data_IF_223601745923
#
_entry.id   IF_223601745923
#
_cell.length_a   1.000
_cell.length_b   1.000
_cell.length_c   1.000
_cell.angle_alpha   90.00
_cell.angle_beta   90.00
_cell.angle_gamma   90.00
#
_symmetry.space_group_name_H-M   'P 1'
#
loop_
_entity.id
_entity.type
_entity.pdbx_description
1 polymer ?
#
# COMPACT_ATOMS: atom_id res chain seq x y z
N UNK A 1 25.17 -25.35 -2.46
CA UNK A 1 25.40 -23.88 -1.75
C UNK A 1 23.96 -23.80 -0.43
N UNK A 2 24.34 -23.76 1.19
CA UNK A 2 23.00 -23.86 1.68
C UNK A 2 21.69 -22.51 1.41
N UNK A 3 20.73 -22.77 0.88
CA UNK A 3 20.05 -21.77 0.79
C UNK A 3 19.64 -21.16 2.16
N UNK A 4 20.35 -20.00 2.33
CA UNK A 4 20.10 -19.07 3.82
C UNK A 4 18.67 -19.03 3.21
N UNK A 5 17.61 -19.14 4.10
CA UNK A 5 16.15 -18.56 4.52
C UNK A 5 16.33 -17.62 4.82
N UNK A 6 16.42 -16.53 4.22
CA UNK A 6 16.16 -14.97 4.33
C UNK A 6 14.68 -14.72 6.04
N UNK A 7 14.85 -14.49 6.74
CA UNK A 7 14.37 -14.05 7.89
C UNK A 7 13.76 -12.58 7.75
N UNK A 8 12.48 -12.46 7.79
CA UNK A 8 11.97 -11.37 8.09
C UNK A 8 12.76 -10.06 8.64
N UNK A 9 13.20 -10.34 9.93
CA UNK A 9 14.14 -9.51 10.66
C UNK A 9 15.20 -9.15 9.73
N UNK A 10 15.93 -10.27 8.97
CA UNK A 10 17.11 -9.54 7.88
C UNK A 10 16.38 -8.53 6.55
N UNK A 11 15.14 -9.00 6.35
CA UNK A 11 14.68 -7.96 5.35
C UNK A 11 14.14 -6.31 6.05
N UNK A 12 13.60 -6.58 7.15
CA UNK A 12 13.42 -5.20 7.95
C UNK A 12 14.04 -4.42 7.63
N UNK A 13 15.49 -4.73 8.19
CA UNK A 13 16.64 -4.18 8.38
C UNK A 13 17.22 -3.68 7.41
N UNK A 14 17.31 -4.12 6.05
CA UNK A 14 17.43 -4.00 4.47
C UNK A 14 16.72 -3.33 4.12
N UNK A 15 15.21 -3.24 4.27
CA UNK A 15 14.22 -1.82 3.64
C UNK A 15 14.36 -0.37 4.83
N UNK A 16 14.75 -0.47 6.02
CA UNK A 16 15.00 0.16 6.87
C UNK A 16 16.60 0.72 6.44
N UNK A 17 17.34 0.33 5.77
CA UNK A 17 18.90 1.05 5.85
C UNK A 17 18.38 1.68 4.43
N UNK A 18 17.57 1.58 3.75
CA UNK A 18 17.28 2.17 2.40
C UNK A 18 17.18 3.68 2.75
N UNK A 19 16.35 4.04 3.97
CA UNK A 19 16.04 4.86 4.27
C UNK A 19 17.05 6.46 4.68
N UNK A 20 18.32 5.27 5.16
CA UNK A 20 19.37 5.99 5.38
C UNK A 20 19.42 7.41 4.46
N UNK A 21 19.69 6.71 3.35
CA UNK A 21 20.01 8.06 1.90
C UNK A 21 18.85 9.44 2.14
N UNK A 22 18.36 9.30 2.81
CA UNK A 22 17.13 10.45 2.64
C UNK A 22 17.76 10.77 4.14
N UNK A 23 18.19 10.45 5.15
CA UNK A 23 18.35 10.85 6.56
C UNK A 23 18.94 11.82 6.44
N UNK A 24 18.56 13.01 7.35
CA UNK A 24 19.79 14.65 7.27
C UNK A 24 19.19 15.57 6.18
N UNK A 25 18.66 14.93 5.31
CA UNK A 25 18.12 15.62 3.70
C UNK A 25 17.00 15.80 3.78
N UNK A 26 15.88 14.95 3.35
CA UNK A 26 14.67 15.03 3.49
C UNK A 26 14.45 15.43 4.70
N UNK A 27 12.73 15.37 4.99
CA UNK A 27 12.01 14.69 6.08
C UNK A 27 11.15 13.29 6.16
N UNK A 28 11.35 13.04 7.50
CA UNK A 28 10.11 11.69 7.46
C UNK A 28 9.37 11.35 6.47
N UNK A 29 8.61 12.65 6.79
CA UNK A 29 7.16 12.48 6.58
C UNK A 29 6.84 12.76 4.72
N UNK A 30 8.09 12.95 3.89
CA UNK A 30 7.91 13.09 2.75
C UNK A 30 8.76 12.06 2.46
N UNK A 31 9.72 11.30 2.81
CA UNK A 31 10.23 10.21 2.11
C UNK A 31 9.84 8.89 2.34
N UNK A 32 8.66 8.86 3.09
CA UNK A 32 8.18 7.34 3.58
C UNK A 32 7.56 7.05 2.18
N UNK A 33 7.27 7.91 1.35
CA UNK A 33 6.28 7.49 0.12
C UNK A 33 7.06 7.28 -0.91
N UNK A 34 8.28 7.59 -1.12
CA UNK A 34 9.47 7.41 -2.31
C UNK A 34 9.76 5.95 -1.62
N UNK A 35 10.32 5.74 -0.25
CA UNK A 35 10.76 4.17 0.05
C UNK A 35 10.05 3.56 -0.02
N UNK A 36 8.58 3.10 0.09
CA UNK A 36 7.61 2.56 0.29
C UNK A 36 7.23 2.29 -1.34
N UNK A 37 6.71 3.27 -2.28
CA UNK A 37 6.16 3.47 -3.54
C UNK A 37 7.64 2.22 -4.71
N UNK A 38 8.90 2.46 -4.13
CA UNK A 38 10.23 2.18 -4.98
C UNK A 38 10.09 0.69 -4.32
N UNK A 39 9.83 0.13 -2.40
CA UNK A 39 10.00 -1.05 -2.16
C UNK A 39 8.61 -1.90 -2.80
N UNK A 40 7.59 -1.32 -3.52
CA UNK A 40 6.22 -1.98 -4.35
C UNK A 40 6.60 -2.07 -6.06
N UNK A 41 7.45 -0.99 -6.46
CA UNK A 41 8.07 -1.28 -7.75
C UNK A 41 8.87 -2.38 -7.65
N UNK A 42 9.89 -2.51 -6.54
CA UNK A 42 10.64 -3.53 -6.38
C UNK A 42 10.16 -5.05 -6.42
N UNK A 43 9.07 -5.36 -5.63
CA UNK A 43 8.41 -6.41 -5.50
C UNK A 43 7.46 -6.93 -6.57
N UNK A 44 6.87 -5.65 -7.29
CA UNK A 44 6.76 -6.09 -8.93
C UNK A 44 7.42 -6.52 -9.68
N UNK A 45 8.76 -5.69 -9.35
CA UNK A 45 9.78 -6.41 -10.41
C UNK A 45 10.73 -7.35 -10.54
N UNK A 46 9.98 -8.10 -9.25
CA UNK A 46 11.03 -9.27 -8.90
C UNK A 46 10.08 -10.13 -9.21
N UNK A 47 8.97 -10.31 -8.84
CA UNK A 47 7.60 -11.39 -9.15
C UNK A 47 7.75 -11.59 -10.42
N UNK A 48 7.85 -10.52 -11.24
CA UNK A 48 7.88 -10.10 -12.90
C UNK A 48 9.16 -11.27 -13.25
N UNK A 49 10.11 -11.05 -12.61
CA UNK A 49 11.26 -11.89 -13.27
C UNK A 49 11.30 -13.14 -12.54
N UNK A 50 10.50 -13.42 -11.78
CA UNK A 50 10.38 -14.85 -11.05
C UNK A 50 9.99 -15.63 -12.26
N UNK A 51 8.82 -14.80 -12.58
CA UNK A 51 7.42 -15.45 -13.67
C UNK A 51 8.32 -15.40 -14.86
N UNK A 52 8.36 -14.81 -15.17
CA UNK A 52 9.93 -15.03 -16.70
C UNK A 52 10.60 -15.82 -16.89
N UNK A 53 11.54 -15.97 -15.77
CA UNK A 53 12.71 -16.94 -15.34
C UNK A 53 11.85 -18.52 -15.49
N UNK A 54 10.89 -18.77 -14.66
CA UNK A 54 10.18 -19.93 -14.92
C UNK A 54 9.47 -20.09 -16.01
N UNK A 55 8.86 -19.29 -16.58
CA UNK A 55 8.12 -19.71 -18.18
C UNK A 55 9.28 -20.20 -19.17
N UNK A 56 10.40 -19.30 -19.13
CA UNK A 56 11.58 -19.19 -19.85
C UNK A 56 12.53 -21.18 -19.75
N UNK A 57 12.33 -21.22 -18.46
CA UNK A 57 12.60 -22.83 -17.89
C UNK A 57 11.64 -23.82 -18.66
N UNK A 58 10.60 -23.34 -18.60
CA UNK A 58 9.70 -24.13 -18.92
C UNK A 58 9.51 -24.30 -20.50
N UNK A 59 9.32 -23.51 -21.16
CA UNK A 59 9.27 -23.14 -23.00
C UNK A 59 10.39 -22.66 -23.76
N UNK A 60 11.41 -22.62 -23.18
CA UNK A 60 12.40 -22.88 -23.43
C UNK A 60 12.87 -21.47 -24.70
N UNK A 61 12.87 -21.52 -26.17
CA UNK A 61 13.44 -20.15 -26.73
C UNK A 61 12.19 -19.72 -27.63
N UNK A 62 11.12 -19.87 -26.89
CA UNK A 62 9.77 -18.98 -27.38
C UNK A 62 9.54 -17.76 -26.76
N UNK A 63 10.08 -16.65 -26.92
CA UNK A 63 9.94 -15.40 -26.08
C UNK A 63 8.56 -14.71 -26.61
N UNK A 64 7.86 -15.13 -28.04
CA UNK A 64 6.75 -14.51 -28.08
C UNK A 64 5.80 -15.27 -27.34
N UNK A 65 5.71 -16.63 -27.00
CA UNK A 65 4.81 -17.88 -26.21
C UNK A 65 4.70 -16.92 -24.71
N UNK A 66 6.18 -16.77 -23.85
CA UNK A 66 6.29 -16.10 -22.82
C UNK A 66 5.82 -14.85 -22.23
N UNK A 67 5.73 -13.86 -23.54
CA UNK A 67 5.49 -12.28 -23.48
C UNK A 67 3.62 -12.75 -23.39
N UNK A 68 2.96 -13.99 -23.76
CA UNK A 68 2.01 -13.63 -24.01
C UNK A 68 1.22 -14.31 -22.76
N UNK A 69 1.89 -15.26 -22.16
CA UNK A 69 2.04 -15.83 -20.81
C UNK A 69 1.83 -14.43 -19.71
N UNK A 70 3.09 -13.84 -19.61
CA UNK A 70 3.10 -12.94 -19.39
C UNK A 70 2.00 -11.78 -19.09
N UNK A 71 1.23 -11.81 -20.06
CA UNK A 71 0.37 -10.85 -20.07
C UNK A 71 -1.15 -11.17 -19.11
N UNK A 72 -1.05 -12.45 -18.98
CA UNK A 72 -1.94 -13.04 -18.31
C UNK A 72 -1.64 -13.30 -16.55
N UNK A 73 -0.49 -12.52 -16.54
CA UNK A 73 -0.10 -12.52 -14.79
C UNK A 73 -0.45 -10.96 -14.24
N UNK A 74 -0.83 -11.44 -12.58
CA UNK A 74 -1.14 -10.91 -11.70
C UNK A 74 -0.73 -8.86 -11.67
N UNK A 75 0.16 -8.35 -12.37
CA UNK A 75 0.73 -7.33 -12.82
C UNK A 75 1.34 -7.39 -14.02
N UNK A 76 1.53 -6.38 -15.03
CA UNK A 76 2.06 -6.43 -16.04
C UNK A 76 3.04 -5.50 -16.12
N UNK A 77 4.63 -5.91 -16.70
CA UNK A 77 5.57 -4.51 -16.75
C UNK A 77 6.10 -4.32 -17.87
N UNK A 78 5.38 -3.27 -18.24
CA UNK A 78 6.66 -2.95 -19.30
C UNK A 78 7.81 -3.36 -19.49
N UNK A 79 8.66 -3.51 -20.71
CA UNK A 79 9.62 -3.71 -19.95
C UNK A 79 11.00 -2.67 -19.74
N UNK A 80 10.84 -1.66 -20.48
CA UNK A 80 11.69 0.01 -19.91
C UNK A 80 10.82 0.10 -18.47
N UNK A 81 10.14 0.18 -17.74
CA UNK A 81 8.88 0.21 -16.91
C UNK A 81 9.21 -0.40 -15.34
N UNK A 82 10.45 -0.99 -15.23
CA UNK A 82 10.86 -2.13 -14.08
C UNK A 82 12.39 -2.02 -13.40
N UNK A 83 12.14 -2.26 -11.91
CA UNK A 83 13.03 -1.80 -11.17
C UNK A 83 14.28 -2.00 -12.02
N UNK A 84 15.13 -3.29 -12.81
CA UNK A 84 16.07 -3.60 -12.79
C UNK A 84 16.79 -2.35 -14.14
N UNK A 85 15.71 -2.14 -15.02
CA UNK A 85 15.76 -1.33 -15.81
C UNK A 85 16.36 0.69 -15.46
N UNK A 86 15.54 0.59 -14.05
CA UNK A 86 15.67 1.72 -14.03
C UNK A 86 17.34 1.80 -13.03
N UNK A 87 17.41 0.87 -12.69
CA UNK A 87 19.04 0.22 -12.03
C UNK A 87 20.09 0.72 -13.16
N UNK A 88 19.42 0.10 -14.31
CA UNK A 88 21.22 0.11 -15.47
C UNK A 88 21.19 1.28 -15.43
N UNK A 89 20.46 2.52 -15.74
CA UNK A 89 20.64 3.73 -15.79
C UNK A 89 20.79 4.74 -14.71
N UNK A 90 20.83 4.20 -13.65
CA UNK A 90 21.10 5.10 -12.40
C UNK A 90 22.18 6.31 -12.64
N UNK A 91 22.97 5.65 -13.22
CA UNK A 91 24.28 6.59 -13.67
C UNK A 91 24.22 7.93 -14.32
N UNK A 92 22.85 7.49 -15.46
CA UNK A 92 22.69 9.15 -16.11
C UNK A 92 21.93 9.74 -15.47
N UNK A 93 22.09 11.28 -15.88
CA UNK A 93 20.97 12.27 -14.92
C UNK A 93 19.39 11.90 -15.17
N UNK A 94 18.62 12.92 -14.86
CA UNK A 94 16.96 12.62 -14.75
C UNK A 94 16.63 11.37 -14.11
N UNK A 95 16.85 10.63 -13.36
CA UNK A 95 16.48 9.92 -12.35
C UNK A 95 14.93 9.97 -12.08
N UNK A 96 14.43 10.96 -11.87
CA UNK A 96 13.28 11.45 -11.09
C UNK A 96 12.57 11.34 -12.14
N UNK A 97 12.53 12.01 -13.31
CA UNK A 97 11.80 11.74 -14.55
C UNK A 97 11.76 10.37 -15.11
N UNK A 98 12.69 10.10 -15.05
CA UNK A 98 12.92 8.13 -15.61
C UNK A 98 11.60 7.18 -14.79
N UNK A 99 11.64 7.41 -13.60
CA UNK A 99 10.88 6.54 -12.57
C UNK A 99 9.30 7.39 -12.30
N UNK A 100 9.27 8.43 -12.67
CA UNK A 100 8.20 9.12 -12.99
C UNK A 100 7.32 8.45 -14.39
N UNK A 101 8.48 8.08 -15.16
CA UNK A 101 7.66 7.69 -16.71
C UNK A 101 6.77 6.38 -16.78
N UNK A 102 8.24 5.49 -15.51
CA UNK A 102 8.21 3.86 -15.12
C UNK A 102 6.79 3.76 -14.27
N UNK A 103 6.81 4.78 -12.90
CA UNK A 103 5.23 4.45 -12.66
C UNK A 103 3.94 4.86 -13.54
N UNK A 104 4.19 5.42 -13.98
CA UNK A 104 3.07 6.33 -15.12
C UNK A 104 2.49 4.50 -15.96
N UNK A 105 3.67 4.48 -16.66
CA UNK A 105 3.59 3.01 -17.93
C UNK A 105 3.08 1.85 -16.61
N UNK A 106 3.54 1.38 -15.80
CA UNK A 106 3.25 0.33 -14.71
C UNK A 106 1.64 0.84 -14.55
N UNK A 107 1.04 1.99 -13.76
CA UNK A 107 -0.45 2.40 -14.25
C UNK A 107 -1.03 1.89 -14.96
N UNK A 108 -0.57 2.37 -16.43
CA UNK A 108 -1.51 2.09 -17.61
C UNK A 108 -1.44 0.88 -17.92
N UNK A 109 -0.54 0.12 -17.71
CA UNK A 109 -0.87 -1.52 -18.04
C UNK A 109 -1.36 -1.83 -17.16
N UNK A 110 -1.59 -1.87 -15.65
CA UNK A 110 -2.52 -2.06 -14.91
C UNK A 110 -3.79 -1.23 -13.96
N UNK A 111 -4.33 -0.62 -14.67
CA UNK A 111 -5.14 0.58 -14.96
C UNK A 111 -6.03 -0.28 -13.73
N UNK A 112 -6.98 -1.09 -13.80
CA UNK A 112 -7.80 -1.48 -12.70
C UNK A 112 -7.49 -1.52 -11.67
N UNK A 113 -5.80 -1.92 -11.16
CA UNK A 113 -5.70 -2.31 -10.15
C UNK A 113 -4.74 -1.64 -9.64
N UNK A 114 -4.48 -0.01 -10.35
CA UNK A 114 -3.60 0.72 -10.20
C UNK A 114 -3.74 2.12 -10.15
N UNK A 115 -5.08 2.42 -10.68
CA UNK A 115 -5.42 3.93 -11.02
C UNK A 115 -5.49 4.78 -9.94
N UNK A 116 -4.86 5.76 -10.37
CA UNK A 116 -4.43 6.88 -9.04
C UNK A 116 -3.50 6.73 -8.24
N UNK A 117 -2.88 5.14 -8.02
CA UNK A 117 -1.90 4.93 -7.06
C UNK A 117 -0.80 6.21 -7.24
N UNK A 118 0.25 6.31 -7.85
CA UNK A 118 1.09 6.74 -8.13
C UNK A 118 0.55 9.02 -8.29
N UNK A 119 -0.59 8.87 -8.39
CA UNK A 119 -0.45 10.80 -8.46
C UNK A 119 -0.03 11.91 -7.36
N UNK A 120 -0.23 11.16 -6.68
CA UNK A 120 0.39 12.31 -5.18
C UNK A 120 1.99 12.12 -5.30
N UNK A 121 2.55 11.09 -6.11
CA UNK A 121 4.03 11.20 -5.93
C UNK A 121 4.84 11.68 -6.74
N UNK A 122 5.59 12.43 -7.17
CA UNK A 122 7.25 12.71 -8.06
C UNK A 122 7.99 12.20 -7.74
N UNK A 123 8.69 11.64 -8.10
CA UNK A 123 10.80 11.26 -7.65
C UNK A 123 11.45 12.39 -8.63
N UNK A 124 10.55 13.37 -9.64
CA UNK A 124 11.25 14.35 -10.02
C UNK A 124 10.89 15.73 -9.36
N UNK A 125 9.98 15.36 -8.13
CA UNK A 125 10.16 16.56 -7.16
C UNK A 125 11.29 17.60 -6.30
N UNK A 126 11.26 18.95 -6.72
CA UNK A 126 11.85 19.31 -6.15
C UNK A 126 12.03 19.66 -4.50
N UNK A 127 11.27 18.85 -3.87
CA UNK A 127 11.29 18.01 -2.45
C UNK A 127 12.59 16.99 -2.02
N UNK A 128 12.67 16.83 -3.37
CA UNK A 128 14.20 15.71 -2.99
C UNK A 128 15.54 16.62 -3.33
N UNK A 129 15.54 18.20 -3.43
CA UNK A 129 16.57 18.82 -3.52
C UNK A 129 16.57 19.58 -4.91
N UNK A 130 17.49 20.47 -5.25
CA UNK A 130 18.08 20.88 -6.84
C UNK A 130 18.44 19.03 -7.77
N UNK A 131 18.60 19.61 -8.64
CA UNK A 131 18.62 18.20 -9.85
C UNK A 131 19.85 17.35 -9.39
N UNK A 132 21.05 18.04 -9.74
CA UNK A 132 22.14 17.32 -8.86
C UNK A 132 21.85 16.18 -7.66
N UNK A 133 21.27 17.01 -6.78
CA UNK A 133 21.23 16.24 -4.96
C UNK A 133 19.99 15.34 -5.56
N UNK A 134 19.04 15.46 -6.42
CA UNK A 134 17.59 14.51 -6.44
C UNK A 134 18.42 13.08 -7.59
N UNK A 135 19.02 13.20 -7.94
CA UNK A 135 20.08 12.11 -8.98
C UNK A 135 20.63 11.49 -7.83
N UNK A 136 22.06 12.01 -6.97
CA UNK A 136 22.63 11.26 -5.59
C UNK A 136 21.72 10.39 -5.16
N UNK A 137 20.33 11.20 -4.63
CA UNK A 137 19.20 10.23 -3.54
C UNK A 137 18.76 9.30 -4.72
N UNK A 138 18.40 9.77 -5.69
CA UNK A 138 17.56 8.17 -6.32
C UNK A 138 18.85 7.11 -6.96
N UNK A 139 19.78 7.65 -7.49
CA UNK A 139 20.72 6.60 -7.61
C UNK A 139 21.45 5.94 -6.45
N UNK A 140 21.55 6.41 -4.86
CA UNK A 140 21.54 5.61 -3.89
C UNK A 140 20.70 4.72 -3.44
N UNK A 141 19.32 5.65 -3.35
CA UNK A 141 18.37 4.74 -3.28
C UNK A 141 18.28 3.33 -4.39
N UNK A 142 18.32 3.31 -5.77
CA UNK A 142 18.26 2.07 -6.65
C UNK A 142 18.96 1.39 -5.96
N UNK A 143 20.24 2.14 -6.03
CA UNK A 143 21.83 1.09 -5.18
C UNK A 143 20.87 0.22 -4.05
N UNK A 144 20.49 0.75 -3.09
CA UNK A 144 20.06 -0.25 -1.49
C UNK A 144 18.99 -0.45 -2.01
N UNK A 145 18.09 -0.66 -2.94
CA UNK A 145 17.51 -1.29 -3.15
C UNK A 145 17.92 -2.85 -3.82
N UNK A 146 18.98 -3.17 -4.63
CA UNK A 146 19.54 -3.71 -5.78
C UNK A 146 20.30 -4.42 -4.90
N UNK A 147 20.69 -4.40 -3.94
CA UNK A 147 21.22 -5.56 -2.46
C UNK A 147 20.59 -6.67 -2.71
N UNK A 148 21.84 -7.91 -2.35
CA UNK A 148 21.23 -9.20 -2.17
C UNK A 148 20.25 -9.32 -1.62
N UNK A 149 20.21 -8.75 -0.09
CA UNK A 149 19.56 -8.73 0.85
C UNK A 149 17.56 -8.55 0.61
N UNK A 150 17.35 -7.64 -0.52
CA UNK A 150 16.38 -6.62 -1.16
C UNK A 150 15.99 -7.95 -2.09
N UNK A 151 16.11 -8.69 -2.77
CA UNK A 151 15.94 -10.11 -3.93
C UNK A 151 14.40 -10.50 -3.13
N UNK A 152 13.63 -9.88 -3.65
CA UNK A 152 11.69 -10.13 -2.70
C UNK A 152 11.41 -11.18 -4.33
N UNK A 153 12.33 -11.89 -5.11
CA UNK A 153 11.63 -13.28 -5.81
C UNK A 153 10.84 -14.36 -4.81
N UNK A 154 9.51 -14.45 -5.29
CA UNK A 154 8.80 -15.89 -4.57
C UNK A 154 9.73 -16.94 -4.69
N UNK A 155 10.36 -17.41 -5.28
CA UNK A 155 11.19 -18.38 -5.27
C UNK A 155 12.34 -18.34 -4.25
N UNK A 156 12.88 -17.56 -3.72
CA UNK A 156 13.60 -17.19 -3.02
C UNK A 156 13.17 -16.78 -1.59
N UNK A 157 12.12 -16.24 -1.12
CA UNK A 157 11.17 -15.55 -0.26
C UNK A 157 10.72 -16.84 0.46
N UNK A 158 9.89 -17.92 -0.67
CA UNK A 158 8.86 -18.64 -0.17
C UNK A 158 7.62 -18.50 0.16
N UNK A 159 7.67 -17.15 0.84
CA UNK A 159 6.08 -16.54 1.35
C UNK A 159 5.86 -14.89 1.27
N UNK A 160 4.75 -14.11 0.09
CA UNK A 160 4.51 -13.28 0.07
C UNK A 160 4.28 -12.57 1.72
N UNK A 161 3.57 -13.08 2.70
CA UNK A 161 3.81 -12.48 4.11
C UNK A 161 5.00 -11.54 4.14
N UNK A 162 6.13 -11.98 3.59
CA UNK A 162 7.31 -11.33 3.87
C UNK A 162 7.44 -9.94 3.55
N UNK A 163 6.89 -9.84 2.51
CA UNK A 163 6.96 -8.40 2.19
C UNK A 163 6.00 -7.58 2.39
N UNK A 164 4.75 -8.03 2.47
CA UNK A 164 3.87 -6.97 2.63
C UNK A 164 4.38 -6.61 4.39
N UNK A 165 4.25 -7.61 5.35
CA UNK A 165 5.03 -7.60 6.84
C UNK A 165 6.34 -6.70 7.38
N UNK A 166 7.06 -6.09 5.77
CA UNK A 166 8.32 -5.29 5.87
C UNK A 166 7.80 -3.78 5.47
N UNK A 167 6.63 -3.97 4.67
CA UNK A 167 6.01 -2.63 4.51
C UNK A 167 4.95 -2.15 5.33
N UNK A 168 4.59 -3.20 6.06
CA UNK A 168 4.15 -2.73 7.41
C UNK A 168 5.00 -2.56 8.65
N UNK A 169 6.20 -2.81 8.42
CA UNK A 169 7.62 -2.88 9.43
C UNK A 169 7.58 -1.19 9.22
N UNK A 170 8.23 -0.71 7.92
CA UNK A 170 8.81 0.70 7.39
C UNK A 170 7.05 1.66 7.77
N UNK A 171 6.26 1.45 7.57
CA UNK A 171 4.98 2.30 8.18
C UNK A 171 5.00 2.82 9.58
N UNK A 172 5.46 1.52 10.39
CA UNK A 172 5.30 1.66 12.12
C UNK A 172 6.45 2.27 11.90
N UNK A 173 7.36 2.05 11.62
CA UNK A 173 9.16 3.09 11.41
C UNK A 173 8.58 4.16 11.64
N UNK A 174 8.03 4.44 10.50
CA UNK A 174 7.53 5.78 9.88
C UNK A 174 6.84 6.93 10.76
N UNK A 175 5.67 5.98 11.62
CA UNK A 175 4.63 6.36 12.29
C UNK A 175 5.52 7.04 13.78
N UNK A 176 6.65 6.03 14.16
CA UNK A 176 7.23 6.33 15.14
C UNK A 176 7.86 7.65 15.29
N UNK A 177 8.56 7.56 13.83
CA UNK A 177 9.51 9.21 13.63
C UNK A 177 8.56 10.46 13.60
N UNK A 178 7.46 10.13 13.18
CA UNK A 178 6.39 11.28 12.52
C UNK A 178 6.10 12.06 13.70
N UNK A 179 6.09 11.64 15.11
CA UNK A 179 5.74 12.03 16.38
C UNK A 179 4.30 12.35 15.99
N UNK A 180 3.40 13.42 16.89
CA UNK A 180 1.77 13.53 16.57
C UNK A 180 0.90 13.62 15.10
N UNK A 181 1.78 13.58 14.37
CA UNK A 181 0.87 13.06 13.16
C UNK A 181 1.05 11.41 12.69
N UNK A 182 1.53 10.73 13.35
CA UNK A 182 1.75 8.91 13.24
C UNK A 182 0.13 8.60 13.38
N UNK A 183 -0.79 9.13 14.50
CA UNK A 183 -2.13 8.44 14.88
C UNK A 183 -2.72 8.99 13.43
N UNK A 184 -2.40 9.71 12.66
CA UNK A 184 -3.71 9.96 11.35
C UNK A 184 -3.73 8.80 10.27
N UNK A 185 -2.51 7.91 9.96
CA UNK A 185 -2.49 7.08 9.02
C UNK A 185 -1.90 5.26 9.50
N UNK A 186 -1.22 5.66 11.19
CA UNK A 186 -1.08 3.99 11.39
C UNK A 186 -1.56 3.57 13.01
N UNK A 187 -2.15 2.64 12.81
CA UNK A 187 -2.68 2.02 14.13
C UNK A 187 -1.56 1.11 14.44
N UNK A 188 -0.95 1.22 16.19
CA UNK A 188 -0.11 -0.16 16.55
C UNK A 188 -0.90 -1.22 16.30
N UNK A 189 0.32 -2.00 16.14
CA UNK A 189 -0.15 -3.54 15.58
C UNK A 189 -0.98 -4.27 16.24
N UNK A 190 -0.81 -4.21 17.72
CA UNK A 190 -1.08 -4.75 19.13
C UNK A 190 -2.14 -4.38 19.25
N UNK A 191 -2.79 -3.13 18.88
CA UNK A 191 -4.10 -2.76 19.09
C UNK A 191 -4.87 -3.06 17.63
N UNK A 192 -4.41 -3.60 16.39
CA UNK A 192 -5.08 -3.47 15.42
C UNK A 192 -5.56 -5.48 15.69
N UNK A 193 -4.34 -6.03 15.97
CA UNK A 193 -4.60 -7.41 16.32
C UNK A 193 -5.85 -7.84 17.59
N UNK A 194 -5.42 -7.06 18.35
CA UNK A 194 -6.55 -6.86 19.38
C UNK A 194 -8.22 -6.81 18.96
N UNK A 195 -8.04 -5.74 18.23
CA UNK A 195 -9.59 -5.08 17.58
C UNK A 195 -10.12 -6.32 16.58
N UNK A 196 -9.05 -6.99 15.94
CA UNK A 196 -9.34 -7.77 14.80
C UNK A 196 -9.65 -9.30 15.87
N UNK A 197 -8.92 -9.48 17.02
CA UNK A 197 -9.81 -11.01 17.34
C UNK A 197 -10.91 -10.57 18.27
N UNK A 198 -10.70 -9.54 18.72
CA UNK A 198 -12.41 -9.00 19.81
C UNK A 198 -13.91 -9.01 18.35
N UNK A 199 -13.38 -8.59 17.06
CA UNK A 199 -14.39 -8.39 16.24
C UNK A 199 -14.77 -10.39 15.54
N UNK A 200 -13.80 -11.11 15.79
CA UNK A 200 -13.66 -12.36 15.41
C UNK A 200 -14.51 -12.48 14.22
N UNK A 201 -14.00 -12.21 12.76
CA UNK A 201 -14.22 -12.46 11.72
C UNK A 201 -14.67 -13.29 11.27
N UNK A 202 -15.06 -14.00 10.41
CA UNK A 202 -15.80 -15.14 9.60
C UNK A 202 -15.43 -15.23 8.07
N UNK A 203 -15.47 -16.75 7.79
CA UNK A 203 -15.34 -16.77 6.40
C UNK A 203 -16.39 -16.54 5.38
N UNK A 204 -16.59 -15.38 4.61
CA UNK A 204 -17.72 -14.99 3.58
C UNK A 204 -17.73 -13.38 4.39
N UNK A 205 -17.16 -12.75 5.22
CA UNK A 205 -17.52 -11.72 5.85
C UNK A 205 -17.51 -10.75 4.79
N UNK A 206 -18.14 -9.54 5.38
CA UNK A 206 -17.17 -8.03 4.24
C UNK A 206 -17.02 -7.14 5.30
N UNK A 207 -15.52 -6.98 5.40
CA UNK A 207 -15.24 -6.15 6.27
C UNK A 207 -14.65 -5.04 5.63
N UNK A 208 -15.45 -3.82 6.32
CA UNK A 208 -14.98 -2.24 6.28
C UNK A 208 -13.90 -1.77 7.21
N UNK A 209 -13.51 -1.10 6.77
CA UNK A 209 -12.92 0.12 7.70
C UNK A 209 -13.20 1.92 7.10
N UNK A 210 -14.03 2.45 7.70
CA UNK A 210 -13.97 4.25 6.90
C UNK A 210 -13.44 5.30 7.38
N UNK A 211 -12.20 4.53 7.95
CA UNK A 211 -11.04 5.44 8.26
C UNK A 211 -9.59 4.81 8.09
N UNK A 212 -9.60 3.96 7.14
CA UNK A 212 -8.63 2.85 6.79
C UNK A 212 -7.11 3.04 6.94
N UNK A 213 -6.82 4.45 6.76
CA UNK A 213 -5.21 4.63 7.00
C UNK A 213 -4.20 3.93 5.84
N UNK A 214 -3.41 3.07 6.15
CA UNK A 214 -2.95 2.24 5.60
C UNK A 214 -3.38 1.11 5.41
N UNK A 215 -4.43 0.69 5.95
CA UNK A 215 -5.17 -0.71 5.60
C UNK A 215 -4.78 -1.79 6.52
N UNK A 216 -4.05 -1.47 7.84
CA UNK A 216 -3.68 -2.23 8.56
C UNK A 216 -4.53 -3.48 9.36
N UNK A 217 -5.20 -2.10 10.02
CA UNK A 217 -6.33 -3.16 10.48
C UNK A 217 -7.51 -3.87 9.86
N UNK A 218 -7.65 -3.62 8.30
CA UNK A 218 -8.31 -4.44 7.36
C UNK A 218 -7.93 -5.89 7.41
N UNK A 219 -6.08 -5.58 7.28
CA UNK A 219 -5.49 -6.79 6.69
C UNK A 219 -5.10 -7.55 8.05
N UNK A 220 -5.30 -7.12 9.49
CA UNK A 220 -5.37 -7.80 10.89
C UNK A 220 -6.60 -8.82 10.68
N UNK A 221 -7.89 -8.49 10.53
CA UNK A 221 -9.00 -9.15 10.00
C UNK A 221 -8.67 -10.14 9.01
N UNK A 222 -7.98 -9.64 8.01
CA UNK A 222 -7.83 -10.83 7.01
C UNK A 222 -7.17 -12.11 7.60
N UNK A 223 -6.34 -11.60 8.45
CA UNK A 223 -5.66 -12.51 8.96
C UNK A 223 -5.74 -13.62 9.73
N UNK A 224 -6.83 -13.14 10.57
CA UNK A 224 -7.15 -14.03 11.87
C UNK A 224 -8.18 -14.80 10.50
N UNK A 225 -8.92 -14.76 9.91
CA UNK A 225 -9.74 -15.39 8.71
C UNK A 225 -8.77 -16.92 8.28
N UNK A 226 -7.41 -16.21 7.42
CA UNK A 226 -6.94 -16.83 7.09
C UNK A 226 -6.26 -18.16 7.97
N UNK A 227 -5.77 -17.67 9.40
CA UNK A 227 -5.41 -18.26 10.23
C UNK A 227 -6.29 -19.43 11.05
N UNK A 228 -7.36 -19.14 10.37
CA UNK A 228 -8.75 -20.20 11.22
C UNK A 228 -9.09 -20.70 10.41
N UNK A 229 -8.78 -20.52 9.10
CA UNK A 229 -9.34 -21.87 8.38
C UNK A 229 -8.03 -21.82 6.90
N UNK A 230 -6.80 -22.24 7.28
CA UNK A 230 -5.95 -22.86 6.89
C UNK A 230 -5.82 -21.83 5.34
N UNK A 231 -5.40 -20.68 5.21
CA UNK A 231 -4.92 -19.52 4.36
C UNK A 231 -6.57 -19.49 3.30
N UNK A 232 -7.58 -19.96 4.11
CA UNK A 232 -8.69 -19.26 3.43
C UNK A 232 -8.74 -17.76 2.94
N UNK A 233 -8.84 -17.55 1.77
CA UNK A 233 -8.93 -16.13 1.14
C UNK A 233 -10.85 -15.56 0.73
N UNK A 234 -11.27 -16.51 1.57
CA UNK A 234 -13.08 -16.36 1.05
C UNK A 234 -13.36 -15.05 2.30
N UNK A 235 -12.99 -13.70 1.61
CA UNK A 235 -13.60 -12.19 2.19
C UNK A 235 -13.16 -11.11 1.32
N UNK A 236 -13.69 -10.28 1.69
CA UNK A 236 -13.59 -8.59 0.56
C UNK A 236 -13.43 -7.53 1.92
N UNK A 237 -12.23 -6.73 1.64
CA UNK A 237 -11.90 -5.91 2.65
C UNK A 237 -12.42 -4.24 1.61
N UNK A 238 -13.12 -3.59 2.40
CA UNK A 238 -13.57 -2.21 2.03
C UNK A 238 -13.34 -1.54 2.72
N UNK A 239 -12.35 -0.40 2.26
CA UNK A 239 -11.98 0.55 3.09
C UNK A 239 -12.27 2.28 2.46
N UNK A 240 -12.19 3.17 2.89
CA UNK A 240 -12.01 4.69 2.66
C UNK A 240 -10.87 5.32 3.53
N UNK A 241 -10.30 5.73 2.51
CA UNK A 241 -9.39 6.98 3.07
C UNK A 241 -9.41 8.57 2.53
N UNK A 242 -8.89 9.59 3.80
CA UNK A 242 -9.44 10.86 2.67
C UNK A 242 -8.09 11.51 2.30
N UNK A 243 -7.03 10.99 2.58
CA UNK A 243 -5.60 11.61 2.36
C UNK A 243 -5.46 10.68 1.13
N UNK A 244 -4.54 11.35 0.07
CA UNK A 244 -4.67 10.26 -1.39
C UNK A 244 -3.32 9.75 -0.79
N UNK A 245 -2.28 10.25 -0.35
CA UNK A 245 -1.23 9.69 -0.58
C UNK A 245 -1.12 8.49 0.54
N UNK A 246 -2.01 7.91 1.57
CA UNK A 246 -2.44 7.29 2.56
C UNK A 246 -2.87 6.14 1.96
N UNK A 247 -4.23 6.55 1.17
CA UNK A 247 -4.83 6.03 0.28
C UNK A 247 -4.01 4.96 -0.64
N UNK A 248 -3.35 5.82 -1.28
CA UNK A 248 -1.96 4.80 -1.91
C UNK A 248 -0.90 4.03 -1.08
N UNK A 249 -1.11 4.20 -0.18
CA UNK A 249 -0.38 3.42 0.79
C UNK A 249 -0.92 1.93 1.30
N UNK A 250 -2.47 2.32 1.86
CA UNK A 250 -3.51 1.42 1.43
C UNK A 250 -3.48 0.33 0.43
N UNK A 251 -3.67 0.78 -0.94
CA UNK A 251 -4.17 0.04 -1.99
C UNK A 251 -2.47 -0.79 -2.04
N UNK A 252 -1.48 -0.58 -2.23
CA UNK A 252 -0.32 -1.04 -2.27
C UNK A 252 0.13 -1.72 -1.01
N UNK A 253 -0.18 -1.76 -0.09
CA UNK A 253 -0.29 -2.71 1.17
C UNK A 253 -1.37 -3.69 1.25
N UNK A 254 -2.19 -3.87 0.59
CA UNK A 254 -3.28 -4.70 0.23
C UNK A 254 -2.87 -5.73 -0.75
N UNK A 255 -2.04 -5.00 -2.00
CA UNK A 255 -1.22 -5.93 -2.95
C UNK A 255 -0.44 -6.73 -2.47
N UNK A 256 0.28 -6.18 -1.67
CA UNK A 256 1.29 -6.80 -0.82
C UNK A 256 1.11 -7.93 -0.26
N UNK A 257 0.20 -8.14 0.80
CA UNK A 257 -0.36 -9.01 1.50
C UNK A 257 -0.86 -9.77 0.31
N UNK A 258 -0.59 -10.09 -1.01
CA UNK A 258 -1.66 -10.29 -1.47
C UNK A 258 -3.57 -10.77 -1.68
N UNK A 259 -3.79 -9.62 -1.19
CA UNK A 259 -5.76 -9.58 -0.60
C UNK A 259 -5.76 -8.94 -2.45
N UNK A 260 -6.24 -9.60 -2.82
CA UNK A 260 -6.59 -8.71 -4.28
C UNK A 260 -8.03 -8.82 -4.32
N UNK A 261 -9.32 -9.17 -3.31
CA UNK A 261 -10.46 -9.01 -3.04
C UNK A 261 -10.56 -7.84 -2.22
N UNK A 262 -10.49 -6.35 -2.64
CA UNK A 262 -10.62 -5.46 -1.85
C UNK A 262 -10.92 -4.28 -2.57
N UNK A 263 -11.85 -2.88 -2.26
CA UNK A 263 -11.85 -2.24 -2.60
C UNK A 263 -11.66 -1.19 -1.68
N UNK A 264 -10.54 -0.29 -2.09
CA UNK A 264 -10.21 0.93 -1.16
C UNK A 264 -10.47 2.50 -1.64
N UNK A 265 -11.59 2.85 -1.58
CA UNK A 265 -12.20 4.10 -1.54
C UNK A 265 -11.35 5.82 -1.43
N UNK A 266 -10.56 6.35 -2.62
CA UNK A 266 -10.11 7.52 -1.71
C UNK A 266 -11.08 8.98 -1.76
N UNK A 267 -11.49 9.33 -0.34
CA UNK A 267 -12.64 10.40 -0.02
C UNK A 267 -12.68 10.14 1.26
N UNK A 268 -13.59 11.74 1.70
CA UNK A 268 -13.84 11.88 3.24
C UNK A 268 -15.36 11.56 3.31
N UNK A 269 -15.68 9.89 4.23
CA UNK A 269 -16.33 9.37 4.55
C UNK A 269 -17.49 9.78 5.06
N UNK A 270 -17.30 11.54 5.67
CA UNK A 270 -18.06 11.86 6.50
C UNK A 270 -19.14 12.55 5.58
N UNK A 271 -18.64 13.37 4.42
CA UNK A 271 -18.81 14.32 3.45
C UNK A 271 -19.35 13.68 2.38
N UNK A 272 -18.48 12.76 1.74
CA UNK A 272 -18.87 11.92 0.86
C UNK A 272 -18.16 10.60 0.61
N UNK A 273 -19.35 9.46 1.29
CA UNK A 273 -19.42 8.38 0.62
C UNK A 273 -19.10 7.88 -0.48
N UNK A 274 -18.24 7.03 -0.30
CA UNK A 274 -17.89 6.14 -1.44
C UNK A 274 -18.56 4.83 -1.66
N UNK A 275 -18.32 4.15 -0.90
CA UNK A 275 -18.76 2.64 -0.52
C UNK A 275 -20.42 2.43 -0.28
N UNK A 276 -20.86 2.22 -1.39
CA UNK A 276 -22.19 2.60 -1.60
C UNK A 276 -22.91 1.51 -2.37
N UNK A 277 -24.12 1.19 -2.27
CA UNK A 277 -24.72 -0.37 -3.45
C UNK A 277 -25.32 0.83 -4.69
N UNK A 278 -26.17 -0.23 -5.81
CA UNK A 278 -26.93 0.37 -6.18
C UNK A 278 -27.93 1.02 -5.80
N UNK A 279 -28.26 2.08 -6.85
CA UNK A 279 -29.55 3.26 -6.36
C UNK A 279 -28.85 4.27 -5.06
N UNK A 280 -27.28 4.31 -4.99
CA UNK A 280 -26.58 5.39 -4.11
C UNK A 280 -27.46 4.99 -2.36
N UNK A 281 -27.08 3.88 -2.12
CA UNK A 281 -27.57 3.68 -0.54
C UNK A 281 -26.44 3.31 0.02
N UNK A 282 -26.08 3.88 1.37
CA UNK A 282 -24.57 3.01 2.01
C UNK A 282 -24.82 1.61 1.94
N UNK A 283 -23.54 0.84 1.73
CA UNK A 283 -23.50 -0.38 1.88
C UNK A 283 -23.38 -0.73 2.87
N UNK A 284 -23.70 -2.02 3.41
CA UNK A 284 -23.87 -2.36 4.55
C UNK A 284 -22.86 -3.58 4.60
N UNK A 285 -21.78 -3.79 5.98
CA UNK A 285 -20.88 -4.78 5.97
C UNK A 285 -21.32 -5.52 6.93
N UNK A 286 -20.45 -6.80 7.28
CA UNK A 286 -21.11 -8.09 8.08
C UNK A 286 -20.10 -7.46 9.53
N UNK A 287 -18.79 -7.00 9.09
CA UNK A 287 -17.90 -6.34 10.04
C UNK A 287 -17.16 -5.07 9.74
N UNK A 288 -17.33 -4.44 11.17
CA UNK A 288 -16.61 -2.70 10.95
C UNK A 288 -15.74 -2.38 11.94
N UNK A 289 -14.79 -2.36 10.91
CA UNK A 289 -13.49 -1.79 12.27
C UNK A 289 -13.04 -0.06 12.20
N UNK A 290 -12.70 0.55 13.05
CA UNK A 290 -12.13 1.46 12.97
C UNK A 290 -11.51 2.28 13.70
N UNK A 291 -10.51 3.08 13.21
CA UNK A 291 -9.46 3.72 14.52
C UNK A 291 -9.45 5.18 13.72
N UNK A 292 -10.77 5.69 13.81
CA UNK A 292 -10.54 7.41 13.14
C UNK A 292 -10.10 8.47 13.89
N UNK A 293 -9.89 9.28 12.95
CA UNK A 293 -8.67 10.47 13.57
C UNK A 293 -10.16 11.40 14.65
N UNK A 294 -8.64 11.23 16.03
CA UNK A 294 -9.55 11.70 16.98
C UNK A 294 -9.97 13.26 17.14
N UNK A 295 -11.03 13.77 17.57
CA UNK A 295 -11.59 14.99 17.97
C UNK A 295 -11.11 16.18 16.48
N UNK A 296 -11.88 15.35 15.43
CA UNK A 296 -12.26 16.14 14.43
C UNK A 296 -13.08 17.27 14.02
N UNK A 297 -12.38 18.67 14.06
CA UNK A 297 -13.61 19.54 14.31
C UNK A 297 -14.12 20.01 12.80
N UNK A 298 -13.75 19.70 11.97
CA UNK A 298 -13.83 20.16 10.42
C UNK A 298 -14.52 18.96 9.94
N UNK A 299 -15.40 18.07 10.33
CA UNK A 299 -16.00 16.92 9.82
C UNK A 299 -17.29 16.90 8.94
N UNK A 300 -17.51 18.18 8.58
CA UNK A 300 -19.01 18.38 8.10
C UNK A 300 -20.38 18.37 8.81
N UNK A 301 -20.19 18.74 10.11
CA UNK A 301 -21.24 19.20 11.06
C UNK A 301 -22.32 20.31 10.08
N UNK A 302 -22.16 21.58 9.16
CA UNK A 302 -22.94 22.41 8.73
C UNK A 302 -23.67 21.23 7.96
N UNK A 303 -23.98 20.83 7.19
CA UNK A 303 -24.10 19.74 6.11
C UNK A 303 -24.82 18.28 6.88
N UNK A 304 -24.38 18.12 8.24
CA UNK A 304 -25.38 17.22 8.79
C UNK A 304 -26.94 16.74 9.08
N UNK A 305 -27.20 18.20 8.94
CA UNK A 305 -28.72 18.37 8.98
C UNK A 305 -29.74 17.46 7.55
N UNK A 306 -28.94 17.68 6.56
CA UNK A 306 -29.30 17.30 5.18
C UNK A 306 -28.02 16.45 4.75
N UNK A 307 -28.07 15.47 5.36
CA UNK A 307 -27.75 13.73 4.82
C UNK A 307 -28.19 13.05 4.42
N UNK A 308 -28.07 12.60 2.70
CA UNK A 308 -29.25 11.66 2.31
C UNK A 308 -29.33 10.34 2.73
N UNK A 309 -28.05 10.06 3.88
CA UNK A 309 -28.13 8.73 3.98
C UNK A 309 -28.53 8.41 5.19
N UNK A 310 -29.42 9.92 6.13
CA UNK A 310 -30.01 9.13 6.83
C UNK A 310 -29.40 9.04 8.52
N UNK A 311 -27.94 8.96 8.36
CA UNK A 311 -26.91 8.58 9.13
C UNK A 311 -27.10 8.88 10.68
N UNK A 312 -27.15 10.66 10.80
CA UNK A 312 -27.71 11.25 11.78
C UNK A 312 -28.84 11.27 12.29
N UNK A 313 -29.84 10.55 12.20
CA UNK A 313 -31.53 10.88 12.20
C UNK A 313 -31.56 10.74 14.05
N UNK A 314 -30.28 9.97 14.86
CA UNK A 314 -30.07 9.44 16.29
C UNK A 314 -30.20 11.11 16.91
N UNK A 315 -29.32 12.16 16.27
CA UNK A 315 -28.67 13.56 16.55
C UNK A 315 -27.47 13.93 15.69
N UNK A 316 -27.31 14.99 15.66
CA UNK A 316 -26.59 15.65 14.81
C UNK A 316 -24.88 15.55 16.22
N UNK A 317 -23.87 15.00 15.95
CA UNK A 317 -21.93 14.90 16.69
C UNK A 317 -22.12 16.45 16.91
N UNK A 318 -21.82 16.98 18.03
CA UNK A 318 -21.40 18.24 18.16
C UNK A 318 -20.30 18.30 17.35
N UNK A 319 -19.87 19.83 16.57
CA UNK A 319 -19.49 20.20 15.43
C UNK A 319 -17.87 20.01 15.99
N UNK A 320 -17.09 19.68 17.01
CA UNK A 320 -15.91 19.39 17.51
C UNK A 320 -15.65 17.98 18.09
N UNK A 321 -16.32 16.87 17.61
CA UNK A 321 -16.50 15.97 17.69
C UNK A 321 -16.59 14.74 16.50
N UNK A 322 -16.14 14.92 16.05
CA UNK A 322 -16.41 13.89 14.43
C UNK A 322 -15.99 12.54 14.98
N UNK A 323 -15.61 11.85 15.75
CA UNK A 323 -15.44 10.96 16.51
C UNK A 323 -17.21 10.38 16.31
N UNK A 324 -17.87 11.07 16.79
CA UNK A 324 -19.03 10.36 16.88
C UNK A 324 -19.51 10.29 15.75
N UNK A 325 -19.34 11.15 14.44
CA UNK A 325 -19.98 11.11 13.26
C UNK A 325 -19.59 10.04 12.73
N UNK A 326 -18.24 9.10 13.31
CA UNK A 326 -17.95 7.72 12.68
C UNK A 326 -18.42 6.84 13.36
N UNK A 327 -19.33 6.69 14.18
CA UNK A 327 -20.28 5.82 15.19
C UNK A 327 -21.43 5.73 14.64
N UNK A 328 -22.07 7.06 14.15
CA UNK A 328 -23.43 7.02 13.69
C UNK A 328 -23.54 6.51 11.88
#
# INVERSE_FOLDING_TARGET
MSETNINQGQINKAVWRACDTFRGTVDPSIYKDYVLTMLFVKYLSDVWQDHWDAYQKEHGDHPDLIRELMKNERFVLPPAANFYSLYEHRHEPGNGERIDKALHAIEEENIQKLSDVFQDISFNSNKLGDEKQKNEILKALLEDFHKPELNLRPSRIGRLDIIGNAYEYLIAQFAATSGKKAGEFYTPAEVSELIAELMAPAEGDEICDPACGSGSLLLKCANQIKNAHNGSKRFALYGQEAIGSTWALAKMNMFLHGVDNHRIEWGDTLRNPKLLEDKGRLRLFDVVVANPPFSLDKWGHEGAGDDPYGRYRRGIPPKTKGDYAFIL
#
